data_IF_624559050547
#
_entry.id   IF_624559050547
#
_cell.length_a   1.000
_cell.length_b   1.000
_cell.length_c   1.000
_cell.angle_alpha   90.00
_cell.angle_beta   90.00
_cell.angle_gamma   90.00
#
_symmetry.space_group_name_H-M   'P 1'
#
loop_
_entity.id
_entity.type
_entity.pdbx_description
1 polymer ?
#
# COMPACT_ATOMS: atom_id res chain seq x y z
N UNK A 1 -55.75 89.72 20.43
CA UNK A 1 -54.27 88.57 21.55
C UNK A 1 -53.92 87.14 20.28
N UNK A 2 -53.07 87.70 20.06
CA UNK A 2 -52.50 86.19 18.65
C UNK A 2 -52.16 84.81 19.53
N UNK A 3 -52.71 83.87 18.46
CA UNK A 3 -52.91 82.70 18.84
C UNK A 3 -51.56 82.11 18.89
N UNK A 4 -50.63 81.34 20.31
CA UNK A 4 -49.67 80.58 20.64
C UNK A 4 -49.87 78.93 19.48
N UNK A 5 -49.42 79.08 18.33
CA UNK A 5 -49.58 77.63 17.89
C UNK A 5 -48.41 76.64 18.10
N UNK A 6 -48.72 75.67 18.46
CA UNK A 6 -47.69 74.52 18.39
C UNK A 6 -46.97 74.12 17.63
N UNK A 7 -45.72 73.45 17.75
CA UNK A 7 -45.09 73.28 16.49
C UNK A 7 -45.48 71.55 16.26
N UNK A 8 -46.56 71.74 14.92
CA UNK A 8 -46.34 70.19 14.14
C UNK A 8 -45.38 69.52 13.78
N UNK A 9 -45.36 68.71 13.89
CA UNK A 9 -43.83 67.83 13.57
C UNK A 9 -44.13 67.62 12.01
N UNK A 10 -42.60 68.87 11.29
CA UNK A 10 -42.05 67.95 10.15
C UNK A 10 -41.43 66.90 9.13
N UNK A 11 -42.14 66.59 8.44
CA UNK A 11 -41.84 65.30 7.47
C UNK A 11 -40.49 64.50 7.76
N UNK A 12 -39.96 63.65 7.43
CA UNK A 12 -39.07 63.26 7.07
C UNK A 12 -38.30 63.32 5.66
N UNK A 13 -37.34 63.89 5.76
CA UNK A 13 -36.21 64.41 4.76
C UNK A 13 -35.08 64.51 5.14
N UNK A 14 -34.34 63.50 4.93
CA UNK A 14 -32.65 63.25 5.31
C UNK A 14 -32.16 61.71 5.20
N UNK A 15 -32.39 61.18 3.82
CA UNK A 15 -31.95 59.72 3.35
C UNK A 15 -31.57 59.82 2.11
N UNK A 16 -30.28 60.85 2.16
CA UNK A 16 -29.86 60.67 0.94
C UNK A 16 -28.77 59.35 0.37
N UNK A 17 -29.09 58.50 -0.77
CA UNK A 17 -28.60 57.74 -1.52
C UNK A 17 -26.99 57.56 -1.36
N UNK A 18 -26.73 56.45 -1.29
CA UNK A 18 -25.20 56.18 -1.25
C UNK A 18 -24.59 55.40 -2.46
N UNK A 19 -23.29 55.94 -2.30
CA UNK A 19 -22.54 55.42 -3.48
C UNK A 19 -22.29 53.86 -3.65
N UNK A 20 -21.84 53.02 -4.34
CA UNK A 20 -21.79 51.87 -4.68
C UNK A 20 -20.55 51.10 -3.86
N UNK A 21 -19.49 51.97 -3.95
CA UNK A 21 -18.74 51.89 -2.78
C UNK A 21 -19.43 52.19 -1.40
N UNK A 22 -19.92 52.88 -1.10
CA UNK A 22 -20.68 52.75 0.49
C UNK A 22 -21.22 51.71 0.80
N UNK A 23 -21.93 51.39 -0.09
CA UNK A 23 -22.96 50.02 0.20
C UNK A 23 -22.28 48.67 0.07
N UNK A 24 -20.99 48.61 -0.29
CA UNK A 24 -20.18 47.86 -0.27
C UNK A 24 -19.58 47.33 1.02
N UNK A 25 -18.85 48.86 1.15
CA UNK A 25 -18.44 49.07 3.10
C UNK A 25 -19.41 48.27 3.62
N UNK A 26 -20.28 48.77 3.88
CA UNK A 26 -21.44 48.51 5.10
C UNK A 26 -21.92 47.26 4.87
N UNK A 27 -21.97 46.60 3.84
CA UNK A 27 -21.71 45.12 3.57
C UNK A 27 -21.45 44.32 3.94
N UNK A 28 -19.71 44.79 3.73
CA UNK A 28 -18.67 43.72 4.01
C UNK A 28 -18.27 43.28 2.98
N UNK A 29 -18.60 43.89 1.41
CA UNK A 29 -18.50 42.75 0.31
C UNK A 29 -17.59 43.96 -0.53
N UNK A 30 -17.24 43.41 -1.60
CA UNK A 30 -15.86 44.06 -3.04
C UNK A 30 -17.10 44.80 -3.58
N UNK A 31 -16.81 46.32 -4.23
CA UNK A 31 -17.75 46.75 -4.79
C UNK A 31 -17.85 46.15 -6.29
N UNK A 32 -16.85 44.98 -6.91
CA UNK A 32 -17.30 44.15 -7.92
C UNK A 32 -18.48 43.38 -7.60
N UNK A 33 -18.96 43.18 -6.42
CA UNK A 33 -20.07 42.38 -5.92
C UNK A 33 -21.20 43.25 -6.16
N UNK A 34 -20.84 43.77 -6.07
CA UNK A 34 -22.49 44.85 -5.78
C UNK A 34 -22.60 45.39 -7.54
N UNK A 35 -21.66 46.02 -8.41
CA UNK A 35 -22.03 45.86 -9.36
C UNK A 35 -22.42 44.84 -10.31
N UNK A 36 -22.19 43.14 -10.42
CA UNK A 36 -22.47 42.05 -10.47
C UNK A 36 -24.04 42.21 -10.28
N UNK A 37 -24.26 41.89 -9.24
CA UNK A 37 -25.86 42.51 -8.37
C UNK A 37 -26.57 43.17 -9.27
N UNK A 38 -25.97 44.33 -9.54
CA UNK A 38 -26.70 45.99 -10.47
C UNK A 38 -26.81 44.79 -11.72
N UNK A 39 -26.09 44.63 -12.54
CA UNK A 39 -25.98 43.82 -13.92
C UNK A 39 -27.15 42.72 -13.78
N UNK A 40 -27.46 41.72 -12.81
CA UNK A 40 -28.25 40.46 -12.82
C UNK A 40 -29.46 41.37 -12.48
N UNK A 41 -29.93 42.36 -11.92
CA UNK A 41 -30.95 42.94 -11.90
C UNK A 41 -31.48 42.73 -10.04
N UNK A 42 -30.56 41.91 -9.29
CA UNK A 42 -30.98 41.80 -7.76
C UNK A 42 -30.87 43.14 -6.97
N UNK A 43 -30.67 43.86 -7.67
CA UNK A 43 -30.43 45.09 -6.70
C UNK A 43 -31.09 46.62 -7.30
N UNK A 44 -32.00 45.83 -7.90
CA UNK A 44 -32.73 47.21 -9.49
C UNK A 44 -33.73 47.86 -7.79
N UNK A 45 -34.31 47.24 -7.17
CA UNK A 45 -35.49 47.85 -6.78
C UNK A 45 -34.93 48.76 -5.32
N UNK A 46 -33.31 49.10 -5.06
CA UNK A 46 -32.79 49.79 -4.31
C UNK A 46 -32.20 51.14 -5.48
N UNK A 47 -32.29 50.67 -6.83
CA UNK A 47 -31.26 51.67 -7.56
C UNK A 47 -32.69 53.31 -7.38
N UNK A 48 -32.50 54.40 -6.57
CA UNK A 48 -32.77 55.85 -6.63
C UNK A 48 -32.54 56.55 -7.87
N UNK A 49 -34.10 57.58 -7.75
CA UNK A 49 -33.83 57.88 -9.55
C UNK A 49 -32.77 58.49 -9.98
N UNK A 50 -32.04 59.15 -9.17
CA UNK A 50 -31.05 59.92 -9.25
C UNK A 50 -29.59 58.90 -9.21
N UNK A 51 -30.06 57.82 -9.82
CA UNK A 51 -28.74 56.87 -9.61
C UNK A 51 -27.86 56.08 -8.65
N UNK A 52 -28.08 56.88 -7.22
CA UNK A 52 -27.58 56.52 -6.13
C UNK A 52 -28.62 55.29 -5.27
N UNK A 53 -28.02 54.74 -4.55
CA UNK A 53 -28.64 52.99 -4.21
C UNK A 53 -29.47 53.76 -2.16
N UNK A 54 -30.13 53.22 -2.18
CA UNK A 54 -31.24 52.63 -1.34
C UNK A 54 -30.46 52.24 0.24
N UNK A 55 -29.82 52.60 1.01
CA UNK A 55 -28.83 51.68 2.27
C UNK A 55 -29.84 50.68 2.79
N UNK A 56 -31.00 51.02 2.96
CA UNK A 56 -31.71 50.23 3.65
C UNK A 56 -32.03 48.60 2.98
N UNK A 57 -32.63 49.51 1.73
CA UNK A 57 -33.15 48.44 0.77
C UNK A 57 -32.16 47.91 0.10
N UNK A 58 -30.82 48.39 -0.03
CA UNK A 58 -29.63 47.64 -0.67
C UNK A 58 -28.74 46.50 -0.17
N UNK A 59 -29.29 46.73 1.65
CA UNK A 59 -28.58 46.18 2.13
C UNK A 59 -29.87 44.82 2.41
N UNK A 60 -30.90 45.10 2.68
CA UNK A 60 -32.20 43.73 2.54
C UNK A 60 -31.85 43.04 1.35
N UNK A 61 -32.04 43.41 0.09
CA UNK A 61 -31.75 42.67 -0.79
C UNK A 61 -30.48 41.97 -0.85
N UNK A 62 -29.27 42.65 -0.20
CA UNK A 62 -27.99 41.81 -0.58
C UNK A 62 -27.98 40.66 0.54
N UNK A 63 -28.88 40.92 1.79
CA UNK A 63 -29.11 39.58 2.56
C UNK A 63 -30.14 38.83 2.10
N UNK A 64 -30.94 38.46 1.47
CA UNK A 64 -31.94 37.86 0.39
C UNK A 64 -30.93 36.99 -0.65
N UNK A 65 -29.85 37.71 -1.36
CA UNK A 65 -29.39 37.34 -2.51
C UNK A 65 -28.18 36.25 -2.40
N UNK A 66 -27.59 36.85 -1.03
CA UNK A 66 -26.06 36.07 -0.38
C UNK A 66 -27.07 35.02 0.19
N UNK A 67 -28.23 34.68 0.74
CA UNK A 67 -28.49 33.18 1.11
C UNK A 67 -28.94 32.35 -0.02
N UNK A 68 -29.17 32.75 -1.32
CA UNK A 68 -29.89 32.13 -2.37
C UNK A 68 -28.58 32.26 -3.87
N UNK A 69 -27.47 32.08 -2.71
CA UNK A 69 -26.23 32.08 -3.88
C UNK A 69 -25.84 30.40 -4.11
N UNK A 70 -26.66 30.30 -5.41
CA UNK A 70 -26.83 29.03 -6.39
C UNK A 70 -25.20 28.71 -6.31
N UNK A 71 -24.72 27.61 -5.89
CA UNK A 71 -23.38 27.59 -5.96
C UNK A 71 -23.55 27.00 -7.73
N UNK A 72 -23.32 27.75 -8.41
CA UNK A 72 -23.18 26.94 -9.80
C UNK A 72 -21.40 26.23 -9.73
N UNK A 73 -21.83 25.27 -9.86
CA UNK A 73 -20.81 23.78 -10.03
C UNK A 73 -19.89 24.81 -11.11
N UNK A 74 -18.58 25.51 -10.83
CA UNK A 74 -18.13 26.02 -12.22
C UNK A 74 -16.91 24.77 -12.69
N UNK A 75 -17.38 24.88 -13.96
CA UNK A 75 -16.36 23.81 -15.08
C UNK A 75 -15.10 23.48 -14.30
N UNK A 76 -14.42 25.20 -13.57
CA UNK A 76 -13.19 24.91 -12.73
C UNK A 76 -13.34 23.94 -11.23
N UNK A 77 -14.56 23.89 -10.48
CA UNK A 77 -14.75 22.93 -9.42
C UNK A 77 -14.36 21.71 -9.63
N UNK A 78 -15.38 21.24 -11.00
CA UNK A 78 -15.31 19.83 -11.34
C UNK A 78 -13.55 19.48 -11.99
N UNK A 79 -13.43 19.97 -12.57
CA UNK A 79 -11.91 19.87 -13.14
C UNK A 79 -11.06 19.55 -12.00
N UNK A 80 -11.02 20.73 -10.83
CA UNK A 80 -10.43 20.79 -9.62
C UNK A 80 -10.46 19.15 -8.64
N UNK A 81 -11.50 18.59 -8.45
CA UNK A 81 -12.25 17.70 -8.21
C UNK A 81 -11.73 16.39 -8.81
N UNK A 82 -11.54 16.08 -9.82
CA UNK A 82 -11.18 15.37 -11.04
C UNK A 82 -9.95 14.85 -11.22
N UNK A 83 -8.97 16.37 -11.13
CA UNK A 83 -7.54 16.12 -11.32
C UNK A 83 -7.28 15.60 -9.93
N UNK A 84 -7.74 16.04 -8.31
CA UNK A 84 -7.44 15.80 -7.14
C UNK A 84 -7.79 14.36 -7.43
N UNK A 85 -9.12 13.51 -7.73
CA UNK A 85 -8.90 11.84 -7.38
C UNK A 85 -8.10 11.45 -8.32
N UNK A 86 -7.71 11.83 -9.71
CA UNK A 86 -6.62 11.21 -10.46
C UNK A 86 -5.13 11.54 -9.70
N UNK A 87 -4.70 12.07 -8.76
CA UNK A 87 -3.75 12.09 -7.83
C UNK A 87 -3.75 11.28 -6.60
N UNK A 88 -4.80 10.94 -6.35
CA UNK A 88 -5.46 9.76 -5.28
C UNK A 88 -5.54 8.75 -5.58
N UNK A 89 -5.73 8.22 -6.60
CA UNK A 89 -5.37 6.96 -7.38
C UNK A 89 -4.04 6.64 -8.09
N UNK A 90 -3.10 7.76 -8.15
CA UNK A 90 -1.91 7.42 -8.16
C UNK A 90 -1.09 7.17 -6.73
N UNK A 91 -1.43 7.33 -6.27
CA UNK A 91 -0.76 7.60 -4.82
C UNK A 91 -1.15 6.18 -4.11
N UNK A 92 -2.85 5.83 -4.21
CA UNK A 92 -3.10 4.21 -3.93
C UNK A 92 -2.40 3.30 -4.72
N UNK A 93 -1.89 3.41 -5.86
CA UNK A 93 -1.40 2.77 -7.17
C UNK A 93 0.17 2.29 -6.43
N UNK A 94 0.67 3.64 -5.90
CA UNK A 94 2.03 3.76 -5.75
C UNK A 94 2.45 3.41 -4.39
N UNK A 95 1.46 3.01 -2.88
CA UNK A 95 1.13 2.95 -1.38
C UNK A 95 1.00 0.93 -2.18
N UNK A 96 0.09 0.80 -2.75
CA UNK A 96 -0.07 -0.44 -3.12
C UNK A 96 1.35 -1.35 -3.40
N UNK A 97 1.88 -0.90 -4.58
CA UNK A 97 3.70 -1.19 -4.57
C UNK A 97 3.99 -1.22 -3.93
N UNK A 98 4.41 -0.19 -3.04
CA UNK A 98 5.17 -0.20 -1.86
C UNK A 98 4.67 -1.18 -1.00
N UNK A 99 3.23 -1.63 -0.68
CA UNK A 99 3.19 -2.70 0.32
C UNK A 99 3.42 -4.13 -0.48
N UNK A 100 3.89 -4.63 -1.56
CA UNK A 100 3.74 -5.48 -2.33
C UNK A 100 5.38 -5.81 -2.16
N UNK A 101 5.98 -4.71 -2.36
CA UNK A 101 7.34 -5.32 -2.45
C UNK A 101 8.33 -4.88 -1.03
N UNK A 102 7.38 -4.40 0.09
CA UNK A 102 7.96 -4.65 0.95
C UNK A 102 7.18 -5.59 2.60
N UNK A 103 8.09 -6.14 3.69
CA UNK A 103 7.17 -7.03 4.24
C UNK A 103 8.42 -6.73 5.80
N UNK A 104 7.54 -7.01 6.93
CA UNK A 104 8.41 -7.02 8.10
C UNK A 104 9.25 -8.21 8.10
N UNK A 105 10.44 -7.62 8.63
CA UNK A 105 11.30 -8.40 9.01
C UNK A 105 11.23 -9.58 9.34
N UNK A 106 10.20 -9.75 10.44
CA UNK A 106 10.36 -10.94 10.92
C UNK A 106 9.46 -12.00 10.32
N UNK A 107 8.53 -11.12 9.45
CA UNK A 107 7.95 -12.29 8.60
C UNK A 107 8.49 -12.91 7.29
N UNK A 108 9.50 -12.32 6.67
CA UNK A 108 9.72 -12.07 5.45
C UNK A 108 11.16 -13.29 6.33
N UNK A 109 12.11 -13.31 7.33
CA UNK A 109 13.00 -14.48 7.75
C UNK A 109 12.07 -15.51 8.37
N UNK A 110 10.70 -15.03 8.95
CA UNK A 110 9.92 -16.78 8.79
C UNK A 110 9.36 -17.72 7.60
N UNK A 111 9.04 -16.80 7.03
CA UNK A 111 9.26 -17.55 6.02
C UNK A 111 10.53 -17.60 4.70
N UNK A 112 11.67 -17.46 4.98
CA UNK A 112 12.58 -18.33 4.23
C UNK A 112 13.04 -19.17 5.37
N UNK A 113 13.17 -18.98 6.61
CA UNK A 113 13.32 -20.56 7.62
C UNK A 113 11.98 -21.83 7.47
N UNK A 114 10.89 -21.06 6.69
CA UNK A 114 9.74 -22.78 6.50
C UNK A 114 9.99 -22.96 5.20
N UNK A 115 10.42 -21.78 3.93
CA UNK A 115 10.75 -22.70 3.17
C UNK A 115 11.93 -23.55 2.74
N UNK A 116 13.40 -23.36 3.79
CA UNK A 116 14.59 -24.13 3.89
C UNK A 116 14.22 -25.31 4.63
N UNK A 117 13.28 -25.24 5.59
CA UNK A 117 12.63 -26.10 6.75
C UNK A 117 12.32 -27.42 5.71
N UNK A 118 11.16 -26.42 4.62
CA UNK A 118 10.52 -27.90 3.67
C UNK A 118 10.95 -28.56 2.78
N UNK A 119 12.37 -27.35 2.68
CA UNK A 119 13.18 -28.58 1.17
C UNK A 119 14.40 -29.40 2.34
N UNK A 120 14.35 -29.26 3.65
CA UNK A 120 15.25 -30.02 4.51
C UNK A 120 14.48 -31.32 4.71
N UNK A 121 13.35 -31.45 4.44
CA UNK A 121 12.07 -32.17 5.16
C UNK A 121 12.59 -33.18 3.70
N UNK A 122 12.76 -32.91 2.43
CA UNK A 122 12.49 -33.87 1.53
C UNK A 122 14.06 -34.39 1.83
N UNK A 123 14.96 -33.15 1.94
CA UNK A 123 16.62 -34.41 2.01
C UNK A 123 16.92 -35.16 2.95
N UNK A 124 15.84 -34.89 4.23
CA UNK A 124 16.75 -35.91 5.33
C UNK A 124 16.60 -37.74 4.71
N UNK A 125 15.48 -38.10 4.71
CA UNK A 125 15.41 -39.49 3.98
C UNK A 125 16.92 -40.02 3.14
N UNK A 126 17.87 -38.54 2.48
CA UNK A 126 18.38 -39.34 1.77
C UNK A 126 19.64 -39.97 2.39
N UNK A 127 20.23 -39.79 3.50
CA UNK A 127 20.97 -40.51 4.43
C UNK A 127 20.87 -42.19 4.07
N UNK A 128 19.42 -42.52 4.81
CA UNK A 128 18.99 -43.60 4.78
C UNK A 128 18.98 -44.83 3.31
N UNK A 129 18.78 -43.69 2.28
CA UNK A 129 18.24 -43.97 0.95
C UNK A 129 19.63 -44.60 0.05
N UNK A 130 20.40 -43.53 0.68
CA UNK A 130 22.25 -44.07 -0.15
C UNK A 130 22.96 -45.14 0.64
N UNK A 131 22.55 -45.38 1.74
CA UNK A 131 22.94 -46.15 2.87
C UNK A 131 22.83 -47.88 2.38
N UNK A 132 21.61 -47.78 2.22
CA UNK A 132 21.00 -48.92 1.42
C UNK A 132 22.39 -49.65 -0.11
N UNK A 133 22.38 -48.66 -0.31
CA UNK A 133 23.85 -49.69 -1.34
C UNK A 133 25.77 -49.89 -1.24
N UNK A 134 25.38 -49.26 0.70
CA UNK A 134 26.67 -50.10 1.22
C UNK A 134 27.03 -51.13 0.96
N UNK A 135 28.43 -51.67 0.66
CA UNK A 135 29.07 -52.84 0.41
C UNK A 135 28.82 -53.23 -0.99
N UNK A 136 28.16 -52.16 -1.90
CA UNK A 136 28.41 -52.91 -3.43
C UNK A 136 29.14 -52.08 -3.89
N UNK A 137 29.51 -52.91 -4.73
CA UNK A 137 30.81 -51.90 -5.99
C UNK A 137 30.40 -50.56 -6.33
N UNK A 138 31.84 -49.95 -6.04
CA UNK A 138 32.07 -48.29 -5.74
C UNK A 138 31.05 -47.49 -7.01
N UNK A 139 31.02 -48.08 -7.91
CA UNK A 139 29.99 -47.39 -9.51
C UNK A 139 28.45 -47.38 -9.10
N UNK A 140 28.16 -48.78 -8.64
CA UNK A 140 26.96 -48.93 -8.60
C UNK A 140 26.15 -48.20 -7.12
N UNK A 141 27.11 -47.67 -6.58
CA UNK A 141 26.93 -46.86 -5.14
C UNK A 141 26.63 -45.52 -5.65
N UNK A 142 27.81 -44.91 -6.44
CA UNK A 142 27.81 -43.87 -7.08
C UNK A 142 25.98 -43.45 -8.03
N UNK A 143 25.99 -44.18 -8.61
CA UNK A 143 25.15 -44.13 -9.56
C UNK A 143 23.82 -44.37 -8.99
N UNK A 144 23.37 -45.24 -7.60
CA UNK A 144 22.70 -45.19 -7.18
C UNK A 144 22.44 -43.73 -6.02
N UNK A 145 23.64 -42.97 -5.36
CA UNK A 145 23.46 -41.97 -4.81
C UNK A 145 22.92 -40.92 -5.49
N UNK A 146 23.46 -41.10 -6.94
CA UNK A 146 22.76 -39.62 -7.31
C UNK A 146 21.45 -40.20 -7.75
N UNK A 147 21.25 -41.31 -8.23
CA UNK A 147 19.48 -41.51 -8.22
C UNK A 147 18.97 -40.55 -7.28
N UNK A 148 18.70 -41.27 -6.18
CA UNK A 148 18.61 -40.70 -4.72
C UNK A 148 18.43 -39.12 -5.02
N UNK A 149 19.37 -38.62 -5.27
CA UNK A 149 19.58 -37.23 -4.90
C UNK A 149 18.72 -36.59 -6.27
N UNK A 150 18.40 -36.96 -7.23
CA UNK A 150 17.74 -36.65 -8.19
C UNK A 150 16.45 -36.62 -8.09
N UNK A 151 16.03 -38.05 -7.58
CA UNK A 151 14.74 -37.68 -7.19
C UNK A 151 13.97 -37.10 -6.02
N UNK A 152 15.07 -36.81 -5.12
CA UNK A 152 14.56 -35.98 -4.15
C UNK A 152 14.68 -34.26 -4.49
N UNK A 153 15.50 -34.15 -5.25
CA UNK A 153 15.27 -32.71 -6.24
C UNK A 153 13.86 -32.86 -7.45
N UNK A 154 13.37 -33.95 -7.94
CA UNK A 154 11.99 -33.56 -8.47
C UNK A 154 11.58 -33.44 -7.56
N UNK A 155 11.06 -34.38 -6.48
CA UNK A 155 10.12 -34.14 -5.31
C UNK A 155 9.78 -32.66 -4.88
N UNK A 156 10.93 -32.23 -4.20
CA UNK A 156 11.22 -30.78 -4.09
C UNK A 156 10.47 -29.60 -5.21
N UNK A 157 10.79 -29.97 -6.43
CA UNK A 157 10.44 -28.98 -7.51
C UNK A 157 8.66 -29.45 -7.64
N UNK A 158 8.35 -30.86 -7.65
CA UNK A 158 6.65 -30.84 -7.82
C UNK A 158 6.61 -30.12 -6.63
N UNK A 159 6.79 -30.60 -5.29
CA UNK A 159 5.97 -29.87 -4.10
C UNK A 159 6.23 -28.09 -3.93
N UNK A 160 7.07 -27.90 -4.51
CA UNK A 160 7.08 -26.06 -4.82
C UNK A 160 6.19 -25.61 -5.94
N UNK A 161 6.02 -26.45 -6.69
CA UNK A 161 5.11 -26.43 -8.21
C UNK A 161 3.85 -26.58 -7.38
N UNK A 162 3.37 -27.51 -6.69
CA UNK A 162 1.98 -27.68 -6.69
C UNK A 162 1.42 -27.09 -5.60
N UNK A 163 1.94 -26.12 -4.97
CA UNK A 163 1.33 -24.88 -4.34
C UNK A 163 0.59 -25.74 -3.15
N UNK A 164 1.00 -26.72 -2.65
CA UNK A 164 0.43 -27.42 -1.55
C UNK A 164 0.76 -26.73 -0.43
N UNK A 165 -0.21 -26.25 0.64
CA UNK A 165 0.42 -25.68 1.75
C UNK A 165 0.63 -26.84 3.00
N UNK A 166 2.33 -26.44 3.23
CA UNK A 166 2.46 -27.47 4.59
C UNK A 166 1.92 -27.96 5.05
N UNK A 167 1.22 -28.96 5.74
CA UNK A 167 0.64 -29.73 7.14
C UNK A 167 0.60 -28.82 8.12
N UNK A 168 1.49 -28.51 8.42
CA UNK A 168 2.24 -27.87 9.64
C UNK A 168 2.13 -26.10 9.67
N UNK A 169 1.13 -25.48 8.83
CA UNK A 169 0.77 -24.07 8.71
C UNK A 169 -0.40 -24.30 8.78
N UNK A 170 -1.08 -23.30 10.00
CA UNK A 170 -2.44 -23.50 9.74
C UNK A 170 -2.98 -22.25 9.74
N UNK A 171 -2.51 -21.67 8.82
CA UNK A 171 -3.27 -20.53 8.25
C UNK A 171 -2.87 -20.55 6.51
N UNK A 172 -4.24 -20.38 5.44
CA UNK A 172 -4.08 -20.55 4.17
C UNK A 172 -2.61 -19.63 3.75
N UNK A 173 -2.11 -19.93 3.08
CA UNK A 173 -1.01 -18.61 2.23
C UNK A 173 -1.71 -17.66 1.63
N UNK A 174 -3.04 -18.02 1.11
CA UNK A 174 -4.23 -16.93 0.45
C UNK A 174 -4.74 -16.05 1.61
N UNK A 175 -4.72 -16.47 2.79
CA UNK A 175 -5.33 -15.40 3.75
C UNK A 175 -4.16 -14.46 4.43
N UNK A 176 -2.85 -14.28 4.15
CA UNK A 176 -2.21 -13.41 4.27
C UNK A 176 -1.93 -12.81 3.16
N UNK A 177 -1.95 -12.98 1.85
CA UNK A 177 -2.09 -12.26 0.70
C UNK A 177 -3.20 -12.28 0.18
N UNK A 178 -4.39 -11.66 0.84
CA UNK A 178 -5.48 -11.26 -0.11
C UNK A 178 -4.25 -9.78 -0.77
N UNK A 179 -4.51 -10.05 -2.39
CA UNK A 179 -4.66 -8.72 -3.22
C UNK A 179 -5.36 -8.23 -2.23
N UNK A 180 -5.22 -6.60 -2.51
CA UNK A 180 -5.56 -5.78 -2.59
C UNK A 180 -6.52 -5.49 -3.94
N UNK A 181 -7.95 -6.19 -3.64
CA UNK A 181 -8.62 -5.73 -4.61
C UNK A 181 -8.45 -4.31 -5.11
N UNK A 182 -7.82 -3.41 -6.38
CA UNK A 182 -8.43 -2.12 -6.66
C UNK A 182 -9.70 -2.09 -6.12
N UNK A 183 -9.93 -1.04 -5.11
CA UNK A 183 -11.08 -0.74 -4.53
C UNK A 183 -11.55 0.29 -5.96
N UNK A 184 -13.08 0.02 -6.61
CA UNK A 184 -13.62 0.61 -7.33
C UNK A 184 -13.66 1.79 -7.15
N UNK A 185 -13.70 2.90 -7.66
CA UNK A 185 -13.12 4.27 -7.19
C UNK A 185 -14.46 4.97 -6.76
N UNK A 186 -14.84 5.23 -5.60
CA UNK A 186 -16.31 5.70 -4.59
C UNK A 186 -16.35 6.66 -5.12
N UNK A 187 -17.39 7.46 -5.61
CA UNK A 187 -17.34 9.17 -5.72
C UNK A 187 -17.24 9.67 -4.34
N UNK A 188 -15.83 10.07 -4.00
CA UNK A 188 -15.98 10.69 -2.39
C UNK A 188 -16.17 12.20 -2.54
N UNK A 189 -16.51 13.13 -1.71
CA UNK A 189 -16.64 14.18 -1.40
C UNK A 189 -14.97 14.81 -1.40
N UNK A 190 -14.87 16.39 -2.17
CA UNK A 190 -13.85 16.92 -1.99
C UNK A 190 -12.69 16.79 -0.88
N UNK A 191 -13.78 16.86 0.88
CA UNK A 191 -12.49 16.69 0.90
C UNK A 191 -12.47 15.56 1.54
N UNK A 192 -12.96 14.14 1.66
CA UNK A 192 -12.77 12.85 1.78
C UNK A 192 -11.56 13.27 0.63
N UNK A 193 -11.55 13.50 -0.84
CA UNK A 193 -10.26 13.58 -1.46
C UNK A 193 -8.88 13.78 -0.21
N UNK A 194 -8.97 14.91 -0.25
CA UNK A 194 -8.11 15.38 0.85
C UNK A 194 -7.10 14.67 1.74
N UNK A 195 -8.54 14.72 2.25
CA UNK A 195 -7.89 13.36 3.48
C UNK A 195 -7.50 11.90 3.06
N UNK A 196 -8.01 11.58 2.02
CA UNK A 196 -7.39 10.17 1.62
C UNK A 196 -5.83 10.65 0.97
N UNK A 197 -5.62 11.73 0.32
CA UNK A 197 -4.30 11.90 -0.30
C UNK A 197 -3.47 12.48 0.80
N UNK A 198 -3.73 12.86 1.84
CA UNK A 198 -2.61 13.02 3.07
C UNK A 198 -2.87 11.68 4.00
N UNK A 199 -3.56 10.84 4.33
CA UNK A 199 -3.52 9.36 4.76
C UNK A 199 -2.61 8.49 3.90
N UNK A 200 -2.59 8.75 2.32
CA UNK A 200 -2.06 7.77 1.77
C UNK A 200 -0.68 8.06 1.97
N UNK A 201 -0.33 9.88 1.97
CA UNK A 201 1.12 10.09 1.71
C UNK A 201 1.34 10.11 2.92
N UNK A 202 1.21 9.75 4.03
CA UNK A 202 1.39 9.33 5.70
C UNK A 202 1.79 7.75 5.31
N UNK A 203 0.95 7.40 4.98
CA UNK A 203 1.25 5.52 4.91
C UNK A 203 2.49 5.42 3.94
N UNK A 204 2.95 5.93 3.02
CA UNK A 204 3.64 6.26 1.69
C UNK A 204 5.12 6.47 2.57
N UNK A 205 5.12 7.79 3.61
CA UNK A 205 6.18 8.59 4.10
C UNK A 205 6.40 6.76 5.23
N UNK A 206 5.48 6.32 5.99
CA UNK A 206 5.82 5.31 6.76
C UNK A 206 6.41 4.52 6.42
N UNK A 207 5.94 3.41 5.16
CA UNK A 207 6.91 2.18 4.83
C UNK A 207 8.06 3.08 4.33
N UNK A 208 8.55 4.08 3.94
CA UNK A 208 9.64 4.69 3.14
C UNK A 208 10.60 4.88 4.49
N UNK A 209 10.11 4.99 5.41
CA UNK A 209 10.68 5.22 7.23
C UNK A 209 10.95 3.77 7.56
N UNK A 210 10.23 3.13 7.30
CA UNK A 210 10.33 1.38 8.10
C UNK A 210 11.43 0.97 6.70
N UNK A 211 11.39 1.23 5.53
CA UNK A 211 12.59 0.38 4.94
C UNK A 211 13.85 0.90 5.01
N UNK A 212 14.18 2.43 5.02
CA UNK A 212 15.43 3.46 5.71
C UNK A 212 15.67 2.69 7.01
N UNK A 213 15.05 2.94 7.92
CA UNK A 213 15.30 1.61 9.34
C UNK A 213 15.76 0.24 9.37
N UNK A 214 15.39 -0.39 8.70
CA UNK A 214 15.39 -1.95 7.90
C UNK A 214 14.51 -2.42 8.74
N UNK A 215 13.11 -1.77 9.06
CA UNK A 215 11.96 -2.73 9.90
C UNK A 215 11.82 -3.51 9.00
N UNK A 216 11.27 -3.26 7.31
CA UNK A 216 10.72 -3.85 6.61
C UNK A 216 12.23 -4.20 5.77
N UNK A 217 11.83 -5.74 4.83
CA UNK A 217 12.91 -6.24 3.71
C UNK A 217 12.26 -6.18 2.63
N UNK A 218 12.94 -5.83 1.62
CA UNK A 218 12.29 -5.99 -0.10
C UNK A 218 11.87 -7.65 -0.48
N UNK A 219 10.65 -8.06 -0.71
CA UNK A 219 10.49 -9.15 -1.23
C UNK A 219 11.83 -9.84 -2.31
N UNK A 220 11.93 -8.94 -3.06
CA UNK A 220 13.14 -9.33 -3.98
C UNK A 220 14.58 -10.04 -2.99
N UNK A 221 14.73 -9.11 -1.91
CA UNK A 221 16.13 -9.31 -1.07
C UNK A 221 15.87 -10.83 -0.36
N UNK A 222 14.71 -10.86 -0.25
CA UNK A 222 14.27 -12.75 0.64
C UNK A 222 14.26 -13.15 -0.93
N UNK A 223 13.90 -13.40 -1.83
CA UNK A 223 14.04 -14.17 -3.03
C UNK A 223 15.49 -14.35 -3.79
N UNK A 224 16.20 -13.68 -3.25
CA UNK A 224 17.95 -13.41 -3.88
C UNK A 224 18.27 -14.25 -2.96
N UNK A 225 17.89 -14.01 -1.63
CA UNK A 225 18.89 -15.02 -0.34
C UNK A 225 18.42 -16.38 -0.77
N UNK A 226 17.10 -16.02 -0.78
CA UNK A 226 16.63 -17.81 -1.20
C UNK A 226 17.34 -18.54 -2.22
N UNK A 227 17.42 -18.17 -3.03
CA UNK A 227 18.24 -18.76 -4.12
C UNK A 227 19.49 -18.39 -3.96
N UNK A 228 20.10 -17.75 -3.45
CA UNK A 228 21.68 -18.30 -3.35
C UNK A 228 21.75 -19.57 -2.37
N UNK A 229 20.89 -19.27 -1.28
CA UNK A 229 20.98 -20.49 -0.02
C UNK A 229 20.86 -21.75 -0.77
N UNK A 230 19.63 -21.83 -1.54
CA UNK A 230 19.54 -23.33 -2.37
C UNK A 230 20.25 -23.22 -3.31
N UNK A 231 20.76 -22.53 -4.08
CA UNK A 231 21.99 -22.90 -5.13
C UNK A 231 23.21 -23.77 -4.81
N UNK A 232 23.75 -22.70 -3.49
CA UNK A 232 24.64 -23.61 -2.60
C UNK A 232 24.76 -25.17 -2.07
N UNK A 233 23.38 -24.97 -1.25
CA UNK A 233 23.05 -26.36 -0.88
C UNK A 233 22.98 -27.35 -1.73
N UNK A 234 22.45 -26.83 -3.40
CA UNK A 234 22.46 -27.97 -4.57
C UNK A 234 24.02 -28.35 -4.59
N UNK A 235 24.62 -27.53 -4.60
CA UNK A 235 25.82 -27.76 -5.36
C UNK A 235 26.37 -28.79 -4.39
N UNK A 236 26.31 -28.73 -2.83
CA UNK A 236 27.29 -29.77 -2.09
C UNK A 236 26.39 -30.73 -2.14
N UNK A 237 25.27 -30.93 -2.22
CA UNK A 237 24.28 -32.16 -2.72
C UNK A 237 24.58 -32.72 -3.70
N UNK A 238 24.98 -32.37 -4.88
CA UNK A 238 25.19 -32.86 -6.33
C UNK A 238 26.63 -33.24 -5.87
N UNK A 239 27.63 -32.72 -4.62
CA UNK A 239 29.36 -33.46 -4.49
C UNK A 239 29.10 -34.79 -3.61
N UNK A 240 28.10 -35.26 -3.38
CA UNK A 240 28.00 -35.99 -2.24
C UNK A 240 28.17 -37.68 -2.73
N UNK A 241 27.77 -37.79 -3.88
CA UNK A 241 27.85 -39.26 -4.70
C UNK A 241 29.86 -39.21 -4.95
N UNK A 242 30.22 -37.91 -5.47
CA UNK A 242 31.69 -38.09 -5.59
C UNK A 242 32.62 -38.53 -4.56
N UNK A 243 32.20 -37.98 -3.16
CA UNK A 243 32.83 -37.84 -1.65
C UNK A 243 32.47 -39.24 -1.04
N UNK A 244 31.63 -39.74 -1.04
CA UNK A 244 31.04 -41.01 -0.08
C UNK A 244 31.27 -42.20 -0.93
N UNK A 245 31.33 -42.14 -2.42
CA UNK A 245 30.85 -43.65 -2.90
C UNK A 245 32.47 -44.46 -2.67
N UNK A 246 33.64 -44.31 -2.58
CA UNK A 246 34.05 -45.30 -2.46
C UNK A 246 34.51 -46.01 -0.68
N UNK A 247 34.45 -45.21 0.78
CA UNK A 247 34.01 -45.20 1.43
C UNK A 247 32.67 -45.95 1.72
N UNK A 248 31.67 -45.65 1.39
CA UNK A 248 30.40 -46.36 1.61
C UNK A 248 30.91 -47.43 0.75
N UNK A 249 31.78 -48.01 -0.64
CA UNK A 249 31.44 -49.50 -0.96
C UNK A 249 32.36 -50.40 -0.05
N UNK A 250 33.34 -50.01 0.94
CA UNK A 250 33.67 -51.01 1.65
C UNK A 250 33.09 -50.63 3.03
N UNK A 251 32.06 -49.66 3.70
CA UNK A 251 31.43 -49.73 4.59
C UNK A 251 30.00 -50.75 4.84
N UNK A 252 30.16 -50.90 6.08
CA UNK A 252 28.50 -51.55 6.47
C UNK A 252 27.21 -50.78 6.39
N UNK A 253 26.18 -50.44 6.24
CA UNK A 253 24.77 -50.18 5.49
C UNK A 253 24.19 -49.12 6.87
N UNK A 254 24.73 -49.67 8.34
CA UNK A 254 24.71 -48.63 9.46
C UNK A 254 26.13 -47.50 9.47
N UNK A 255 27.40 -47.87 9.17
CA UNK A 255 28.47 -47.16 8.80
C UNK A 255 28.12 -46.25 7.57
N UNK A 256 27.76 -46.44 6.49
CA UNK A 256 27.35 -45.63 5.22
C UNK A 256 25.72 -45.08 5.64
N UNK A 257 25.28 -44.98 6.94
CA UNK A 257 23.89 -44.07 6.77
C UNK A 257 24.93 -42.79 7.47
N UNK A 258 25.54 -43.15 8.82
CA UNK A 258 26.16 -42.31 9.50
C UNK A 258 26.95 -41.23 8.70
N UNK A 259 27.80 -41.79 7.82
CA UNK A 259 28.88 -41.02 6.85
C UNK A 259 27.92 -40.33 6.10
N UNK A 260 27.11 -40.73 5.27
CA UNK A 260 26.06 -39.61 4.69
C UNK A 260 25.46 -39.20 4.89
N UNK A 261 24.84 -38.79 6.50
CA UNK A 261 24.42 -38.08 7.37
C UNK A 261 25.22 -36.84 7.95
N UNK A 262 26.68 -37.02 7.72
CA UNK A 262 27.80 -35.95 7.86
C UNK A 262 28.23 -35.28 6.62
N UNK A 263 28.19 -35.63 5.27
CA UNK A 263 27.81 -34.67 4.64
C UNK A 263 26.39 -33.82 4.39
N UNK A 264 25.54 -34.40 4.41
CA UNK A 264 24.37 -34.02 4.36
C UNK A 264 24.18 -33.08 5.47
N UNK A 265 24.80 -32.92 6.82
CA UNK A 265 24.74 -31.86 7.84
C UNK A 265 26.05 -30.80 6.88
N UNK A 266 26.77 -31.06 6.12
CA UNK A 266 26.97 -29.81 5.49
C UNK A 266 25.69 -28.84 4.32
N UNK A 267 25.09 -29.65 3.86
CA UNK A 267 23.91 -29.23 2.84
C UNK A 267 22.65 -28.41 4.23
N UNK A 268 22.51 -28.99 5.02
CA UNK A 268 21.50 -28.60 5.71
C UNK A 268 21.72 -27.06 7.01
N UNK A 269 23.38 -26.93 7.30
CA UNK A 269 23.89 -25.90 7.10
C UNK A 269 23.57 -24.73 6.43
N UNK A 270 23.90 -25.20 4.86
CA UNK A 270 24.14 -24.07 3.49
C UNK A 270 22.11 -23.14 3.56
N UNK A 271 21.72 -24.75 3.86
CA UNK A 271 20.06 -24.47 4.02
C UNK A 271 19.32 -23.13 5.32
N UNK A 272 20.67 -23.04 6.29
CA UNK A 272 20.17 -22.42 7.56
C UNK A 272 19.32 -23.09 8.59
N UNK A 273 19.34 -24.75 8.20
CA UNK A 273 18.41 -25.90 9.31
C UNK A 273 18.82 -26.02 10.30
N UNK A 274 18.70 -26.46 11.38
CA UNK A 274 19.58 -26.65 12.26
C UNK A 274 19.09 -28.20 12.41
N UNK A 275 19.98 -29.22 12.45
CA UNK A 275 19.79 -30.71 12.72
C UNK A 275 18.92 -30.44 14.27
N UNK A 276 17.75 -31.56 14.34
CA UNK A 276 17.00 -31.69 15.31
C UNK A 276 17.58 -33.22 15.40
N UNK A 277 18.45 -33.20 16.75
CA UNK A 277 19.38 -34.41 17.23
C UNK A 277 18.36 -35.38 17.40
#
# INVERSE_FOLDING_TARGET
>A
MPINREPTPSPISALGGISRRELARRADVTEATIRRHLRSGALWEAVLPDGTLDPVKGLALLRTVVTKGKVVDSGLRRATDRFTAAQVGRLEDEVADLQRRYVPVADGDALVAAGMARIAGHLRPLAGSIATAAGLPAKLVFDHARTCIHNALSAISADLLSGSQPEWWDEPIDAWWNEPTPAAPRPMSAVALKAAKLDLGATKLTIERMARNGDVRAVSDIVAESDERVATAKSVLLAIPSRVYEKLSAATPLEGRAMVAEEMAGVFRELGVQLLS
#
